data_IF_064285084935
#
_entry.id   IF_064285084935
#
_cell.length_a   1.000
_cell.length_b   1.000
_cell.length_c   1.000
_cell.angle_alpha   90.00
_cell.angle_beta   90.00
_cell.angle_gamma   90.00
#
_symmetry.space_group_name_H-M   'P 1'
#
loop_
_entity.id
_entity.type
_entity.pdbx_description
1 polymer ?
#
# COMPACT_ATOMS: atom_id res chain seq x y z
N UNK A 1 10.26 -0.03 10.00
CA UNK A 1 8.79 -0.02 9.85
C UNK A 1 8.65 0.65 8.72
N UNK A 2 7.63 -0.29 7.55
CA UNK A 2 7.66 0.54 6.09
C UNK A 2 5.77 0.53 5.97
N UNK A 3 5.39 1.72 4.95
CA UNK A 3 4.08 1.32 4.70
C UNK A 3 4.15 0.21 3.58
N UNK A 4 3.01 -0.31 2.94
CA UNK A 4 3.11 -1.30 1.97
C UNK A 4 1.03 -0.73 1.28
N UNK A 5 1.00 -0.19 0.30
CA UNK A 5 -0.62 0.07 -0.21
C UNK A 5 -0.43 -0.86 -1.22
N UNK A 6 -1.75 -1.53 -1.36
CA UNK A 6 -1.32 -2.14 -2.01
C UNK A 6 -3.39 -1.89 -3.07
N UNK A 7 -3.50 -1.71 -4.45
CA UNK A 7 -4.76 -1.72 -4.89
C UNK A 7 -4.83 -2.72 -5.73
N UNK A 8 -6.07 -3.62 -5.77
CA UNK A 8 -6.61 -4.71 -5.85
C UNK A 8 -7.97 -4.26 -6.78
N UNK A 9 -7.72 -4.95 -7.59
CA UNK A 9 -9.44 -4.96 -9.00
C UNK A 9 -9.77 -5.87 -9.46
N UNK A 10 -10.32 -6.77 -9.61
CA UNK A 10 -10.17 -8.38 -9.85
C UNK A 10 -8.62 -8.96 -10.02
N UNK A 11 -8.56 -9.36 -10.44
CA UNK A 11 -7.47 -9.56 -10.85
C UNK A 11 -6.25 -9.07 -11.18
N UNK A 12 -5.94 -7.51 -11.05
CA UNK A 12 -5.21 -6.55 -11.32
C UNK A 12 -4.79 -6.36 -10.08
N UNK A 13 -3.57 -6.53 -9.27
CA UNK A 13 -3.03 -5.87 -8.40
C UNK A 13 -1.70 -4.84 -8.78
N UNK A 14 -1.46 -3.55 -7.72
CA UNK A 14 -0.71 -2.66 -7.88
C UNK A 14 -0.03 -2.10 -6.34
N UNK A 15 1.40 -2.58 -5.77
CA UNK A 15 1.67 -2.55 -4.94
C UNK A 15 2.74 -1.02 -4.80
N UNK A 16 2.59 -0.10 -3.81
CA UNK A 16 3.61 0.59 -3.75
C UNK A 16 3.99 0.85 -2.32
N UNK A 17 5.21 0.74 -2.30
CA UNK A 17 5.69 0.57 -0.59
C UNK A 17 6.61 2.30 -0.21
N UNK A 18 6.20 3.12 0.88
CA UNK A 18 7.36 4.09 1.37
C UNK A 18 8.49 3.85 1.76
N UNK A 19 9.07 4.42 2.24
CA UNK A 19 10.37 4.19 2.83
C UNK A 19 10.53 3.46 4.11
N UNK A 20 11.36 2.70 4.68
CA UNK A 20 12.04 1.79 5.34
C UNK A 20 12.26 3.38 6.66
N UNK A 21 11.23 3.00 7.72
CA UNK A 21 11.99 4.13 9.32
C UNK A 21 12.44 3.04 9.85
N UNK A 22 13.89 3.33 10.24
CA UNK A 22 14.17 2.56 11.51
C UNK A 22 13.98 2.98 13.00
N UNK A 23 13.93 2.57 13.66
CA UNK A 23 14.30 1.92 15.14
C UNK A 23 12.92 3.09 15.55
N UNK A 24 11.50 3.38 15.34
CA UNK A 24 10.50 4.22 15.46
C UNK A 24 9.56 3.09 15.45
N UNK A 25 7.87 3.63 16.92
CA UNK A 25 7.00 2.99 16.86
C UNK A 25 5.96 4.38 16.80
N UNK A 26 6.39 5.71 16.04
CA UNK A 26 5.50 6.54 16.06
C UNK A 26 6.43 7.56 14.38
N UNK A 27 5.83 6.56 13.49
CA UNK A 27 6.47 6.76 11.92
C UNK A 27 5.62 8.20 11.55
N UNK A 28 6.45 8.69 10.92
CA UNK A 28 5.70 10.05 10.03
C UNK A 28 6.14 9.95 8.32
N UNK A 29 5.34 9.83 7.62
CA UNK A 29 5.64 9.36 6.34
C UNK A 29 5.96 10.78 5.12
N UNK A 30 4.56 11.27 5.28
CA UNK A 30 4.34 12.38 4.44
C UNK A 30 4.68 12.48 2.84
N UNK A 31 4.32 10.87 2.53
CA UNK A 31 4.44 10.36 1.25
C UNK A 31 2.70 10.36 0.24
N UNK A 32 2.45 11.09 -0.95
CA UNK A 32 1.51 11.03 -1.41
C UNK A 32 1.73 9.95 -2.17
N UNK A 33 0.57 8.92 -2.85
CA UNK A 33 0.52 7.56 -3.61
C UNK A 33 -0.30 7.95 -4.41
N UNK A 34 0.41 7.22 -5.99
CA UNK A 34 -1.23 7.33 -6.89
C UNK A 34 -1.16 6.21 -7.43
N UNK A 35 -2.17 5.66 -7.60
CA UNK A 35 -2.57 4.66 -8.89
C UNK A 35 -3.02 5.04 -10.08
N UNK A 36 -2.88 4.73 -11.21
CA UNK A 36 -3.45 4.79 -12.72
C UNK A 36 -4.44 3.49 -12.64
N UNK A 37 -5.02 3.79 -12.72
CA UNK A 37 -6.13 2.47 -12.91
C UNK A 37 -7.73 3.28 -13.89
N UNK A 38 -8.39 2.62 -14.55
CA UNK A 38 -9.11 2.64 -15.33
C UNK A 38 -10.58 2.86 -14.54
N UNK A 39 -11.23 3.26 -13.89
CA UNK A 39 -12.25 2.75 -13.02
C UNK A 39 -13.50 2.82 -14.44
N UNK A 40 -13.92 1.70 -14.54
CA UNK A 40 -15.37 0.99 -14.86
C UNK A 40 -16.19 0.76 -13.92
N UNK A 41 -17.11 0.39 -13.85
CA UNK A 41 -18.35 0.31 -13.28
C UNK A 41 -18.18 -0.80 -12.27
N UNK A 42 -18.05 -1.97 -12.82
CA UNK A 42 -17.56 -3.04 -12.43
C UNK A 42 -16.27 -3.12 -11.37
N UNK A 43 -15.39 -2.57 -12.45
CA UNK A 43 -14.01 -2.49 -11.39
C UNK A 43 -14.01 -1.81 -10.45
N UNK A 44 -14.95 -1.02 -10.56
CA UNK A 44 -14.88 -0.01 -8.77
C UNK A 44 -15.92 -0.63 -7.86
N UNK A 45 -16.69 -1.76 -8.09
CA UNK A 45 -17.21 -2.89 -7.34
C UNK A 45 -16.06 -3.73 -6.43
N UNK A 46 -15.50 -4.32 -7.28
CA UNK A 46 -14.50 -4.96 -7.08
C UNK A 46 -13.08 -4.50 -6.37
N UNK A 47 -12.80 -2.94 -6.55
CA UNK A 47 -12.11 -2.30 -6.29
C UNK A 47 -11.64 -1.90 -4.57
N UNK A 48 -10.22 -2.81 -4.16
CA UNK A 48 -9.99 -2.81 -2.80
C UNK A 48 -8.78 -1.67 -2.53
N UNK A 49 -8.91 -1.22 -1.73
CA UNK A 49 -7.32 -0.98 -0.78
C UNK A 49 -6.79 -1.51 0.17
N UNK A 50 -5.63 -1.93 0.62
CA UNK A 50 -5.15 -2.66 0.98
C UNK A 50 -4.07 -1.99 1.65
N UNK A 51 -4.26 -1.38 2.94
CA UNK A 51 -3.24 -0.83 3.31
C UNK A 51 -2.48 -1.42 5.08
N UNK A 52 -1.10 -1.45 4.87
CA UNK A 52 -0.23 -2.57 5.91
C UNK A 52 0.86 -1.95 5.95
N UNK A 53 1.30 -2.28 7.75
CA UNK A 53 2.58 -1.98 8.42
C UNK A 53 3.12 -2.89 8.21
N UNK A 54 4.42 -2.93 7.99
CA UNK A 54 5.55 -4.03 8.01
C UNK A 54 6.27 -3.81 8.96
N UNK A 55 6.95 -4.79 9.80
CA UNK A 55 8.51 -4.62 10.41
C UNK A 55 9.37 -5.16 9.63
N UNK A 56 10.60 -4.59 8.74
CA UNK A 56 11.37 -5.00 8.36
C UNK A 56 12.42 -5.37 8.32
N UNK A 57 12.73 -5.47 10.11
CA UNK A 57 13.68 -5.52 10.61
C UNK A 57 13.56 -7.44 11.35
N UNK A 58 12.14 -7.60 10.97
CA UNK A 58 11.83 -8.93 11.59
C UNK A 58 12.42 -10.24 10.69
N UNK A 59 13.68 -10.34 10.40
CA UNK A 59 13.69 -11.87 10.09
C UNK A 59 13.51 -12.66 10.90
N UNK A 60 11.92 -13.61 10.98
CA UNK A 60 11.97 -14.51 11.95
C UNK A 60 12.35 -15.92 11.07
#
# INVERSE_FOLDING_TARGET
VCIKITLAQDEKQQTKSSRVLKSTTTAVYNEAVMFLFNPGRKELETTKITISVHDMQRLV
#
